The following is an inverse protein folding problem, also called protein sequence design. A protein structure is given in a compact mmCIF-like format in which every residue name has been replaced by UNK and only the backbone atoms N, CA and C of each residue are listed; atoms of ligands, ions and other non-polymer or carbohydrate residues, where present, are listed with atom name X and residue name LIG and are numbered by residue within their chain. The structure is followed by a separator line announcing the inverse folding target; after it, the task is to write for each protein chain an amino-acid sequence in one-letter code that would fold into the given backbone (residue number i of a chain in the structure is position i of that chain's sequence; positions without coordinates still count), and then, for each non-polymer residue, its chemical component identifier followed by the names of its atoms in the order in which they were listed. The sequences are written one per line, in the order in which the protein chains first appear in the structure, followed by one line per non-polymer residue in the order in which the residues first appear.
data_IF_961000468211
#
_entry.id   IF_961000468211
#
_cell.length_a   1.000
_cell.length_b   1.000
_cell.length_c   1.000
_cell.angle_alpha   90.00
_cell.angle_beta   90.00
_cell.angle_gamma   90.00
#
_symmetry.space_group_name_H-M   'P 1'
#
loop_
_entity.id
_entity.type
_entity.pdbx_description
1 polymer ?
#
# COMPACT_ATOMS: atom_id res chain seq x y z
N UNK A 1 15.86 3.56 -22.38
CA UNK A 1 14.58 4.37 -21.81
C UNK A 1 13.62 4.34 -22.54
N UNK A 2 12.32 4.37 -22.38
CA UNK A 2 10.94 3.90 -22.62
C UNK A 2 10.31 4.96 -23.26
N UNK A 3 9.43 4.97 -24.31
CA UNK A 3 8.39 5.18 -25.03
C UNK A 3 7.14 5.38 -23.99
N UNK A 4 6.15 6.59 -23.56
CA UNK A 4 5.04 6.40 -23.28
C UNK A 4 3.75 6.45 -24.33
N UNK A 5 3.96 5.36 -25.47
CA UNK A 5 2.95 5.16 -26.34
C UNK A 5 2.41 3.94 -25.41
N UNK A 6 3.13 3.37 -24.75
CA UNK A 6 3.53 2.29 -23.60
C UNK A 6 2.87 2.11 -22.65
N UNK A 7 1.29 1.73 -22.18
CA UNK A 7 0.67 2.15 -20.88
C UNK A 7 1.68 1.96 -20.02
N UNK A 8 1.59 2.60 -18.71
CA UNK A 8 2.64 2.67 -17.89
C UNK A 8 1.62 2.09 -16.87
N UNK A 9 1.47 1.27 -16.38
CA UNK A 9 0.69 1.07 -14.90
C UNK A 9 1.71 1.17 -13.99
N UNK A 10 1.48 2.34 -13.31
CA UNK A 10 2.08 2.88 -12.02
C UNK A 10 0.91 2.02 -10.76
N UNK A 11 1.05 0.85 -10.91
CA UNK A 11 0.45 -0.31 -9.98
C UNK A 11 0.89 0.40 -8.40
N UNK A 12 -0.28 1.09 -7.55
CA UNK A 12 -0.19 1.80 -6.52
C UNK A 12 0.35 -0.21 -5.94
N UNK A 13 1.50 0.03 -5.12
CA UNK A 13 1.60 -0.67 -3.89
C UNK A 13 0.96 -0.47 -2.79
N UNK A 14 -0.65 -0.87 -3.54
CA UNK A 14 -1.47 -1.46 -1.85
C UNK A 14 -0.93 -1.85 -0.72
N UNK A 15 -1.02 -1.66 0.57
CA UNK A 15 0.11 -1.93 1.78
C UNK A 15 -0.37 -3.41 1.54
N UNK A 16 1.04 -4.21 1.39
CA UNK A 16 0.81 -5.78 1.59
C UNK A 16 0.94 -6.71 3.20
N UNK A 17 -0.41 -7.10 2.80
CA UNK A 17 -0.76 -8.04 3.95
C UNK A 17 0.43 -8.85 4.56
N UNK A 18 0.68 -9.01 6.05
CA UNK A 18 1.93 -9.39 6.35
C UNK A 18 2.24 -11.36 5.80
N UNK A 19 3.31 -11.53 5.28
CA UNK A 19 4.11 -12.74 5.86
C UNK A 19 4.92 -12.95 7.27
N UNK A 20 4.83 -13.59 7.74
CA UNK A 20 5.72 -13.94 9.24
C UNK A 20 6.68 -15.01 8.60
N UNK A 21 7.85 -14.87 8.86
CA UNK A 21 9.25 -15.57 9.12
C UNK A 21 9.75 -15.91 10.12
N UNK A 22 9.21 -17.06 11.01
CA UNK A 22 9.71 -17.68 12.52
C UNK A 22 9.99 -19.11 11.96
N UNK A 23 11.43 -19.56 11.83
CA UNK A 23 11.37 -21.14 12.43
C UNK A 23 12.41 -21.35 11.08
N UNK A 24 13.39 -21.31 10.99
CA UNK A 24 14.57 -21.78 10.38
C UNK A 24 15.95 -22.50 10.84
N UNK A 25 15.81 -22.86 12.73
CA UNK A 25 17.00 -23.18 12.95
C UNK A 25 16.73 -24.55 14.00
N UNK A 26 16.80 -25.93 13.35
CA UNK A 26 16.44 -26.88 13.72
C UNK A 26 16.53 -28.31 12.79
N UNK A 27 17.34 -28.77 13.01
CA UNK A 27 17.58 -30.09 12.03
C UNK A 27 18.34 -30.21 10.64
N UNK A 28 19.74 -30.46 11.10
CA UNK A 28 20.40 -31.38 9.72
C UNK A 28 21.50 -32.42 10.67
N UNK A 29 21.48 -33.42 11.06
CA UNK A 29 22.03 -34.55 11.75
C UNK A 29 23.30 -35.46 10.62
N UNK A 30 23.76 -35.14 10.57
CA UNK A 30 25.56 -36.07 9.83
C UNK A 30 24.89 -36.74 8.61
N UNK A 31 26.25 -36.49 7.58
CA UNK A 31 27.56 -37.42 7.16
C UNK A 31 28.25 -36.80 6.61
N UNK A 32 29.34 -37.39 6.78
CA UNK A 32 30.39 -36.53 7.19
C UNK A 32 31.54 -36.50 5.55
N UNK A 33 32.28 -35.21 5.59
CA UNK A 33 34.00 -35.74 5.26
C UNK A 33 34.74 -34.59 5.84
N UNK A 34 36.03 -34.72 6.59
CA UNK A 34 36.51 -33.71 7.23
C UNK A 34 37.64 -33.04 6.68
N UNK A 35 37.49 -31.74 7.08
CA UNK A 35 38.95 -30.82 6.84
C UNK A 35 39.41 -30.30 8.31
N UNK A 36 40.54 -30.16 8.43
CA UNK A 36 41.25 -30.04 9.52
C UNK A 36 41.17 -29.04 10.23
N UNK A 37 41.03 -28.94 11.58
CA UNK A 37 41.32 -28.24 12.73
C UNK A 37 42.26 -27.06 12.65
N UNK A 38 42.03 -25.70 13.11
CA UNK A 38 42.74 -24.91 13.26
C UNK A 38 42.40 -23.93 14.82
N UNK A 39 43.08 -24.66 15.73
CA UNK A 39 43.01 -24.44 17.22
C UNK A 39 42.46 -22.89 17.72
N UNK A 40 41.43 -23.15 18.51
CA UNK A 40 40.56 -21.78 18.90
C UNK A 40 40.59 -22.51 20.27
N UNK A 41 41.21 -21.51 21.35
CA UNK A 41 41.26 -21.48 22.88
C UNK A 41 39.57 -21.37 23.67
N UNK A 42 39.08 -22.33 24.57
CA UNK A 42 37.90 -22.19 24.69
C UNK A 42 37.93 -21.18 26.04
N UNK A 43 36.23 -20.94 25.82
CA UNK A 43 35.81 -19.54 26.43
C UNK A 43 35.63 -19.52 27.98
N UNK A 44 35.92 -18.51 28.58
CA UNK A 44 35.63 -17.79 29.54
C UNK A 44 34.28 -16.61 29.50
N UNK A 45 33.38 -17.53 29.84
CA UNK A 45 32.06 -16.24 30.26
C UNK A 45 32.60 -15.71 31.16
N UNK A 46 32.51 -14.26 31.35
CA UNK A 46 32.46 -13.56 31.79
C UNK A 46 30.52 -12.80 31.75
N UNK A 47 29.83 -12.92 32.95
CA UNK A 47 28.36 -12.22 32.94
C UNK A 47 28.57 -10.81 32.50
N UNK A 48 27.98 -10.78 31.73
CA UNK A 48 27.20 -9.26 31.42
C UNK A 48 26.64 -8.59 32.20
N UNK A 49 26.67 -7.11 32.71
CA UNK A 49 25.92 -6.83 34.47
C UNK A 49 24.59 -6.52 33.36
N UNK A 50 23.58 -6.57 34.36
CA UNK A 50 21.90 -5.88 34.09
C UNK A 50 21.99 -5.33 33.31
N UNK A 51 20.89 -4.65 32.47
CA UNK A 51 20.83 -3.79 31.85
C UNK A 51 20.47 -2.38 32.47
N UNK A 52 21.08 -1.29 32.32
CA UNK A 52 20.67 -0.24 33.04
C UNK A 52 19.14 0.27 32.99
N UNK A 53 18.50 0.86 33.85
CA UNK A 53 16.93 1.57 33.63
C UNK A 53 16.97 2.45 32.39
N UNK A 54 16.32 2.46 31.51
CA UNK A 54 16.15 3.20 30.16
C UNK A 54 16.50 4.85 31.12
N UNK A 55 17.24 5.41 30.65
CA UNK A 55 17.69 6.94 30.84
C UNK A 55 16.24 7.55 30.49
N UNK A 56 15.54 8.36 31.03
CA UNK A 56 14.33 9.29 31.11
C UNK A 56 14.24 9.53 29.47
N UNK A 57 13.44 9.40 28.44
CA UNK A 57 13.62 9.84 27.61
C UNK A 57 13.45 10.91 27.40
N UNK A 58 14.52 11.66 26.76
CA UNK A 58 14.52 13.44 26.49
C UNK A 58 12.84 13.63 25.86
N UNK A 59 11.63 14.21 26.06
CA UNK A 59 11.11 14.68 25.59
C UNK A 59 11.13 14.91 23.80
N UNK A 60 10.60 14.70 22.82
CA UNK A 60 11.81 14.93 21.45
C UNK A 60 11.28 16.88 21.83
N UNK A 61 12.02 17.49 20.93
CA UNK A 61 11.28 18.76 21.19
C UNK A 61 10.05 19.52 20.49
N UNK A 62 9.34 19.38 20.83
CA UNK A 62 7.64 19.79 20.76
C UNK A 62 8.29 21.23 19.95
N UNK A 63 8.15 20.93 18.98
CA UNK A 63 8.61 22.36 18.05
C UNK A 63 7.73 23.73 18.13
N UNK A 64 8.14 24.54 18.03
CA UNK A 64 7.91 25.83 18.63
C UNK A 64 6.53 25.79 18.27
N UNK A 65 5.78 26.17 19.16
CA UNK A 65 4.09 26.37 19.57
C UNK A 65 3.42 26.55 18.05
N UNK A 66 2.55 25.78 17.53
CA UNK A 66 1.74 25.56 16.29
C UNK A 66 1.47 27.16 16.32
N UNK A 67 1.23 27.92 15.47
CA UNK A 67 0.50 29.33 15.36
C UNK A 67 -1.07 28.96 15.49
N UNK A 68 -1.69 29.59 15.80
CA UNK A 68 -3.36 29.77 15.64
C UNK A 68 -3.45 29.36 14.33
N UNK A 69 -4.42 28.21 14.49
CA UNK A 69 -5.63 27.45 13.34
C UNK A 69 -5.96 28.49 12.74
N UNK A 70 -5.54 29.60 11.97
CA UNK A 70 -6.02 31.03 11.26
C UNK A 70 -6.54 30.68 9.65
N UNK A 71 -7.58 30.50 9.92
CA UNK A 71 -8.52 30.18 8.88
C UNK A 71 -8.15 31.55 7.72
N UNK A 72 -7.17 32.58 8.19
CA UNK A 72 -7.26 33.82 7.93
C UNK A 72 -4.76 33.93 7.46
N UNK A 73 -4.39 33.24 6.22
CA UNK A 73 -3.22 32.99 6.81
C UNK A 73 -2.63 35.25 6.61
N UNK A 74 -1.72 35.36 7.93
CA UNK A 74 -0.85 36.41 7.65
C UNK A 74 -0.52 36.36 5.54
N UNK A 75 -0.63 37.74 4.73
CA UNK A 75 -0.45 37.41 3.29
C UNK A 75 0.61 38.69 3.39
N UNK A 76 1.85 37.96 2.46
CA UNK A 76 2.89 39.44 1.73
C UNK A 76 2.43 39.96 0.82
N UNK A 77 3.23 41.02 0.44
CA UNK A 77 3.15 42.08 -0.34
C UNK A 77 2.20 41.42 -1.69
N UNK A 78 2.82 40.44 -1.85
CA UNK A 78 2.32 39.55 -3.54
C UNK A 78 1.16 39.16 -3.01
N UNK A 79 0.44 39.17 -1.90
CA UNK A 79 -0.86 38.02 -1.74
C UNK A 79 -0.56 36.81 -1.89
N UNK A 80 0.64 36.43 -1.64
CA UNK A 80 0.49 34.76 -1.30
C UNK A 80 0.74 34.77 0.54
N UNK A 81 0.45 34.00 1.26
CA UNK A 81 0.89 33.55 2.48
C UNK A 81 2.22 34.00 3.13
N UNK A 82 2.48 34.76 4.19
CA UNK A 82 4.21 34.58 4.80
C UNK A 82 4.59 33.39 4.67
N UNK A 83 5.92 32.88 4.28
CA UNK A 83 6.53 31.81 3.90
C UNK A 83 6.50 31.58 2.10
N UNK A 84 5.31 31.45 1.79
CA UNK A 84 5.21 31.44 0.49
C UNK A 84 6.80 31.88 -0.98
N UNK A 85 7.42 30.37 -1.12
CA UNK A 85 8.26 30.96 -2.21
C UNK A 85 7.85 29.67 -3.32
N UNK A 86 8.26 30.38 -4.46
CA UNK A 86 8.22 29.88 -5.68
C UNK A 86 8.89 28.31 -6.42
N UNK A 87 9.79 28.22 -5.18
CA UNK A 87 10.52 26.96 -4.49
C UNK A 87 9.48 25.96 -4.36
N UNK A 88 8.89 26.21 -2.96
CA UNK A 88 8.46 25.36 -2.48
C UNK A 88 7.00 25.04 -2.60
N UNK A 89 6.11 26.30 -2.59
CA UNK A 89 4.47 26.43 -2.91
C UNK A 89 4.36 26.75 -4.49
N UNK A 90 5.11 27.27 -5.16
CA UNK A 90 4.93 27.20 -6.89
C UNK A 90 4.41 26.28 -7.34
N UNK A 91 3.69 26.20 -8.74
CA UNK A 91 3.32 24.98 -9.24
C UNK A 91 4.42 24.99 -10.22
N UNK A 92 5.27 25.95 -10.27
CA UNK A 92 6.66 25.33 -11.33
C UNK A 92 7.69 24.99 -10.68
N UNK A 93 7.32 24.90 -9.17
CA UNK A 93 8.78 24.25 -8.58
C UNK A 93 8.88 22.73 -9.06
N UNK A 94 10.39 22.24 -9.16
CA UNK A 94 10.83 21.34 -9.39
C UNK A 94 10.23 20.00 -8.16
N UNK A 95 9.85 19.08 -8.55
CA UNK A 95 9.73 18.28 -7.20
C UNK A 95 10.84 17.98 -6.20
N UNK A 96 10.72 18.21 -5.31
CA UNK A 96 11.63 18.09 -4.05
C UNK A 96 12.09 16.34 -3.69
N UNK A 97 11.98 15.40 -5.18
CA UNK A 97 12.30 13.94 -4.42
C UNK A 97 13.84 13.64 -3.45
N UNK A 98 14.76 13.99 -3.47
CA UNK A 98 15.68 14.06 -3.13
C UNK A 98 15.81 14.70 -1.64
N UNK A 99 14.76 15.60 -1.44
CA UNK A 99 14.84 15.66 0.01
C UNK A 99 13.53 15.45 0.88
N UNK A 100 12.57 15.19 0.33
CA UNK A 100 10.97 14.74 0.93
C UNK A 100 11.67 13.37 1.10
N UNK A 101 11.98 12.08 0.32
CA UNK A 101 12.21 10.92 0.16
C UNK A 101 13.74 10.16 0.93
N UNK A 102 13.78 11.05 1.72
CA UNK A 102 15.25 10.18 2.09
C UNK A 102 14.73 9.29 3.65
N UNK A 103 15.81 8.28 3.55
CA UNK A 103 15.54 7.13 4.28
C UNK A 103 16.48 7.13 5.61
N UNK A 104 17.78 8.25 5.41
CA UNK A 104 18.98 8.65 6.50
C UNK A 104 18.24 9.40 8.05
N UNK A 105 16.86 9.76 7.60
CA UNK A 105 16.19 10.24 9.23
C UNK A 105 14.56 9.98 8.77
N UNK A 106 14.09 10.31 9.84
CA UNK A 106 12.37 10.53 9.98
C UNK A 106 12.43 11.58 9.99
N UNK A 107 11.51 12.07 8.77
CA UNK A 107 10.93 13.43 8.76
C UNK A 107 9.72 13.75 9.78
N UNK A 108 9.58 15.03 9.68
CA UNK A 108 8.31 15.52 10.71
C UNK A 108 7.82 16.35 9.95
N UNK A 109 5.69 16.25 10.20
CA UNK A 109 5.34 16.90 9.36
C UNK A 109 3.68 17.23 10.73
N UNK A 110 3.69 18.38 10.92
CA UNK A 110 2.87 18.74 11.89
C UNK A 110 1.60 19.48 11.09
N UNK A 111 -0.08 19.14 11.64
CA UNK A 111 -0.87 19.65 11.04
C UNK A 111 -1.72 20.02 12.01
N UNK A 112 -2.20 21.18 12.02
CA UNK A 112 -3.29 21.89 12.37
C UNK A 112 -4.42 22.25 11.79
N UNK A 113 -6.06 22.11 12.66
CA UNK A 113 -7.19 22.30 12.13
C UNK A 113 -7.71 21.99 13.66
N UNK A 114 -9.15 23.67 13.52
CA UNK A 114 -9.79 23.27 14.75
C UNK A 114 -10.24 21.99 14.87
N UNK A 115 -10.82 22.02 16.56
CA UNK A 115 -11.68 20.72 17.15
C UNK A 115 -12.51 20.23 16.62
N UNK A 116 -13.54 21.25 16.27
CA UNK A 116 -14.94 21.52 15.34
C UNK A 116 -14.58 20.59 14.02
N UNK A 117 -13.49 20.76 13.45
CA UNK A 117 -12.74 20.35 11.84
C UNK A 117 -12.43 19.06 12.30
N UNK A 118 -12.03 18.54 12.91
CA UNK A 118 -11.57 17.01 13.22
C UNK A 118 -12.81 16.12 13.68
N UNK A 119 -13.82 17.07 14.64
CA UNK A 119 -15.26 16.39 15.24
C UNK A 119 -15.37 16.45 13.88
N UNK A 120 -15.87 17.33 13.17
CA UNK A 120 -16.81 16.95 11.35
C UNK A 120 -16.23 15.55 10.78
N UNK A 121 -15.10 15.59 10.83
CA UNK A 121 -14.44 14.16 9.88
C UNK A 121 -14.29 13.06 10.74
N UNK A 122 -14.82 12.69 12.18
CA UNK A 122 -15.08 11.98 12.72
C UNK A 122 -17.02 11.47 12.73
N UNK A 123 -17.89 12.94 12.42
CA UNK A 123 -19.34 12.59 12.55
C UNK A 123 -19.19 12.21 11.17
N UNK A 124 -18.61 12.81 9.90
CA UNK A 124 -18.47 11.82 8.81
C UNK A 124 -17.89 10.60 8.84
N UNK A 125 -17.16 10.09 9.04
CA UNK A 125 -16.90 8.40 9.44
C UNK A 125 -17.88 7.52 10.10
N UNK A 126 -18.69 7.96 10.96
CA UNK A 126 -19.71 7.61 11.94
C UNK A 126 -20.81 7.62 11.16
N UNK A 127 -21.27 8.33 10.13
CA UNK A 127 -22.15 8.35 9.03
C UNK A 127 -22.03 7.34 8.06
N UNK A 128 -21.04 7.41 7.59
CA UNK A 128 -20.32 6.48 6.52
C UNK A 128 -19.87 4.94 7.24
N UNK A 129 -19.37 4.63 8.22
CA UNK A 129 -18.84 3.49 8.63
C UNK A 129 -19.90 2.83 10.30
N UNK A 130 -20.82 3.57 10.63
CA UNK A 130 -21.28 3.52 11.87
C UNK A 130 -20.56 4.18 13.11
N UNK A 131 -20.98 3.99 14.34
CA UNK A 131 -20.32 4.12 15.58
C UNK A 131 -18.84 3.19 15.55
N UNK A 132 -18.17 4.28 16.08
CA UNK A 132 -16.66 4.01 16.54
C UNK A 132 -16.62 2.95 17.39
N UNK A 133 -15.74 1.78 17.18
CA UNK A 133 -15.72 0.47 17.92
C UNK A 133 -16.79 -0.31 18.02
N UNK A 134 -18.31 -0.61 17.52
CA UNK A 134 -18.97 -0.88 17.02
C UNK A 134 -18.67 -2.56 16.83
N UNK A 135 -17.51 -2.99 16.36
CA UNK A 135 -17.12 -4.14 15.78
C UNK A 135 -16.99 -4.95 16.61
N UNK A 136 -17.69 -5.06 17.91
CA UNK A 136 -18.01 -6.40 18.98
C UNK A 136 -18.14 -7.63 18.23
N UNK A 137 -17.43 -8.40 17.98
CA UNK A 137 -17.94 -10.15 18.73
C UNK A 137 -18.02 -10.88 16.94
N UNK A 138 -16.88 -10.28 15.77
CA UNK A 138 -16.69 -11.22 14.79
C UNK A 138 -14.71 -11.30 15.14
N UNK A 139 -14.53 -12.27 13.99
CA UNK A 139 -12.79 -12.12 14.27
C UNK A 139 -12.86 -11.36 12.85
N UNK A 140 -11.73 -10.52 13.00
CA UNK A 140 -11.40 -10.16 11.31
C UNK A 140 -11.41 -10.40 10.23
N UNK A 141 -12.53 -9.77 9.32
CA UNK A 141 -12.09 -10.30 8.16
C UNK A 141 -10.88 -10.87 7.64
N UNK A 142 -9.89 -11.24 8.25
CA UNK A 142 -8.46 -12.08 8.09
C UNK A 142 -8.75 -13.10 8.70
N UNK A 143 -8.67 -14.63 8.54
CA UNK A 143 -8.84 -16.09 9.01
C UNK A 143 -8.35 -15.78 10.96
N UNK A 144 -9.41 -15.70 11.48
CA UNK A 144 -9.04 -15.34 13.48
C UNK A 144 -8.67 -17.41 13.66
N UNK A 145 -7.33 -15.92 14.37
CA UNK A 145 -6.67 -16.96 15.70
C UNK A 145 -7.23 -16.68 16.36
N UNK A 146 -7.49 -17.08 17.86
CA UNK A 146 -7.98 -17.15 19.13
C UNK A 146 -6.52 -16.54 19.97
N UNK A 147 -7.61 -15.77 21.57
CA UNK A 147 -6.08 -15.12 21.94
C UNK A 147 -5.46 -16.15 22.59
N UNK A 148 -3.96 -16.31 22.18
CA UNK A 148 -3.36 -16.47 23.98
C UNK A 148 -3.42 -17.60 24.42
N UNK A 149 -2.25 -18.75 23.72
CA UNK A 149 -2.37 -19.93 24.59
C UNK A 149 -0.85 -20.57 23.65
N UNK A 150 0.28 -20.41 23.39
CA UNK A 150 1.24 -21.30 23.08
C UNK A 150 0.86 -22.28 22.02
N UNK A 151 0.78 -22.75 20.56
CA UNK A 151 0.45 -23.86 19.96
C UNK A 151 0.03 -23.51 18.73
N UNK A 152 0.76 -23.80 17.45
CA UNK A 152 0.20 -23.33 16.46
C UNK A 152 -1.02 -24.18 16.08
N UNK A 153 -2.00 -23.96 15.61
CA UNK A 153 -3.60 -24.87 15.55
C UNK A 153 -2.37 -25.59 13.99
N UNK A 154 -2.04 -27.25 14.93
CA UNK A 154 -1.91 -28.16 13.60
C UNK A 154 -2.60 -28.54 12.41
N UNK A 155 -2.25 -28.87 10.94
CA UNK A 155 -3.28 -28.94 10.24
C UNK A 155 -4.19 -30.40 10.86
N UNK A 156 -5.74 -30.40 10.78
CA UNK A 156 -6.30 -31.39 10.94
C UNK A 156 -5.66 -32.90 10.26
N UNK A 157 -5.19 -33.73 11.83
CA UNK A 157 -4.87 -35.44 11.07
C UNK A 157 -5.29 -35.72 10.21
N UNK A 158 -7.04 -35.94 10.22
CA UNK A 158 -8.09 -36.05 9.15
C UNK A 158 -7.51 -36.29 8.22
N UNK A 159 -6.60 -34.88 7.73
CA UNK A 159 -6.32 -34.46 6.32
C UNK A 159 -5.23 -35.19 5.86
N UNK A 160 -3.83 -35.61 6.48
CA UNK A 160 -3.06 -36.25 6.02
C UNK A 160 -3.50 -37.60 6.15
N UNK A 161 -4.07 -38.01 6.79
CA UNK A 161 -4.58 -39.77 7.04
C UNK A 161 -5.55 -39.91 5.55
N UNK A 162 -5.91 -39.28 4.94
CA UNK A 162 -7.14 -38.87 3.64
C UNK A 162 -5.76 -39.62 3.01
N UNK A 163 -4.63 -38.76 2.51
CA UNK A 163 -3.88 -39.37 2.00
C UNK A 163 -2.62 -40.08 2.24
N UNK A 164 -2.45 -40.83 3.36
CA UNK A 164 -1.86 -41.85 3.65
C UNK A 164 -1.78 -43.27 2.47
N UNK A 165 -0.70 -43.72 1.89
CA UNK A 165 -0.71 -44.36 1.07
C UNK A 165 -0.98 -44.14 -0.15
N UNK A 166 -1.46 -43.37 -0.41
CA UNK A 166 -1.43 -42.55 -2.24
C UNK A 166 -0.73 -41.64 -2.50
N UNK A 167 -0.60 -41.54 -3.78
CA UNK A 167 0.21 -40.63 -4.61
C UNK A 167 0.00 -39.35 -4.78
N UNK A 168 1.22 -38.40 -4.86
CA UNK A 168 0.82 -36.73 -5.60
C UNK A 168 -0.49 -36.97 -6.20
N UNK A 169 -1.00 -36.05 -6.13
CA UNK A 169 -2.36 -35.77 -7.24
C UNK A 169 -3.64 -36.86 -7.12
N UNK A 170 -3.09 -38.14 -6.28
CA UNK A 170 -4.60 -38.56 -5.87
C UNK A 170 -5.89 -37.56 -5.58
N UNK A 171 -6.69 -38.22 -5.52
CA UNK A 171 -8.23 -37.23 -4.92
C UNK A 171 -8.27 -37.86 -3.69
N UNK A 172 -8.75 -37.50 -3.00
CA UNK A 172 -9.07 -37.52 -0.93
C UNK A 172 -10.45 -36.88 -0.86
N UNK A 173 -10.84 -36.90 0.29
CA UNK A 173 -11.58 -36.46 1.08
C UNK A 173 -11.30 -36.84 2.51
N UNK A 174 -11.93 -35.79 3.68
CA UNK A 174 -11.59 -35.60 5.18
C UNK A 174 -13.01 -34.70 5.73
N UNK A 175 -13.58 -35.02 7.11
CA UNK A 175 -14.27 -34.52 7.64
C UNK A 175 -13.62 -33.21 8.51
N UNK A 176 -13.76 -32.00 8.32
CA UNK A 176 -13.17 -30.96 9.96
C UNK A 176 -14.64 -30.09 10.23
N UNK A 177 -14.05 -30.32 11.53
CA UNK A 177 -15.44 -29.37 12.12
C UNK A 177 -16.76 -29.67 11.39
N UNK A 178 -17.55 -30.89 10.97
CA UNK A 178 -18.56 -31.07 10.41
C UNK A 178 -18.56 -30.86 8.75
N UNK A 179 -17.59 -30.27 8.55
CA UNK A 179 -17.99 -29.97 7.29
C UNK A 179 -17.00 -31.11 6.58
N UNK A 180 -17.74 -31.30 4.95
CA UNK A 180 -16.79 -32.44 3.90
C UNK A 180 -15.68 -31.78 2.65
N UNK A 181 -14.49 -31.93 3.53
CA UNK A 181 -13.76 -31.04 2.45
C UNK A 181 -12.55 -32.39 1.29
N UNK A 182 -13.23 -31.73 0.26
CA UNK A 182 -12.34 -32.97 -0.63
C UNK A 182 -11.36 -32.14 -1.48
N UNK A 183 -10.52 -32.81 -2.23
CA UNK A 183 -8.85 -32.16 -2.43
C UNK A 183 -8.25 -33.30 -3.20
N UNK A 184 -7.05 -33.27 -3.63
CA UNK A 184 -6.17 -34.18 -3.73
C UNK A 184 -5.07 -33.79 -3.14
N UNK A 185 -3.99 -35.40 -2.98
CA UNK A 185 -2.97 -35.02 -2.04
C UNK A 185 -1.83 -34.16 -2.63
N UNK A 186 -1.14 -33.29 -1.97
CA UNK A 186 -0.20 -32.23 -2.28
C UNK A 186 1.24 -32.39 -1.35
N UNK A 187 2.28 -32.22 -1.53
CA UNK A 187 3.14 -32.19 -1.05
C UNK A 187 2.90 -30.96 0.04
N UNK A 188 2.96 -30.90 1.33
CA UNK A 188 3.30 -29.98 2.26
C UNK A 188 4.39 -29.46 2.90
N UNK A 189 4.38 -27.70 2.08
CA UNK A 189 6.00 -27.01 1.96
C UNK A 189 6.87 -27.43 3.45
N UNK A 190 6.36 -27.85 4.53
CA UNK A 190 7.34 -27.66 5.56
C UNK A 190 7.06 -28.54 6.45
N UNK A 191 7.26 -30.27 5.68
CA UNK A 191 6.98 -31.77 6.53
C UNK A 191 7.11 -32.74 5.94
N UNK A 192 7.18 -34.31 6.31
CA UNK A 192 7.10 -35.65 5.54
C UNK A 192 5.58 -35.93 5.53
N UNK A 193 4.95 -36.29 4.40
CA UNK A 193 4.03 -36.88 3.62
C UNK A 193 3.09 -35.92 3.14
N UNK A 194 1.89 -35.81 2.74
CA UNK A 194 0.89 -35.75 1.48
C UNK A 194 0.12 -35.26 2.45
N UNK A 195 -0.72 -34.06 2.51
CA UNK A 195 -1.99 -33.46 2.83
C UNK A 195 -3.39 -33.25 1.73
N UNK A 196 -4.22 -33.42 2.62
CA UNK A 196 -5.30 -33.54 1.27
C UNK A 196 -6.15 -31.73 1.06
N UNK A 197 -5.24 -31.11 0.24
CA UNK A 197 -5.47 -30.05 -0.25
C UNK A 197 -6.42 -29.78 -0.80
N UNK A 198 -7.63 -28.52 -0.54
CA UNK A 198 -8.63 -28.68 -1.17
C UNK A 198 -8.09 -28.13 -3.02
N UNK A 199 -8.64 -28.92 -3.48
CA UNK A 199 -8.25 -28.26 -4.91
C UNK A 199 -8.80 -27.14 -4.93
N UNK A 200 -8.27 -25.80 -6.10
CA UNK A 200 -8.32 -24.50 -6.21
C UNK A 200 -9.29 -24.90 -7.51
N UNK A 201 -10.34 -23.64 -7.33
CA UNK A 201 -11.83 -23.63 -8.23
C UNK A 201 -11.06 -23.73 -9.89
N UNK A 202 -10.59 -24.38 -10.58
CA UNK A 202 -10.22 -24.70 -12.12
C UNK A 202 -8.80 -24.59 -12.46
N UNK A 203 -8.52 -25.89 -12.22
CA UNK A 203 -7.61 -26.02 -13.42
C UNK A 203 -7.86 -25.61 -14.91
N UNK A 204 -7.37 -24.87 -15.60
CA UNK A 204 -7.45 -24.69 -16.94
C UNK A 204 -8.79 -24.86 -17.94
N UNK A 205 -10.11 -24.43 -17.83
CA UNK A 205 -11.06 -23.83 -18.67
C UNK A 205 -11.74 -22.47 -18.93
N UNK A 206 -12.06 -22.06 -19.86
CA UNK A 206 -12.75 -20.88 -19.91
C UNK A 206 -13.63 -20.66 -18.52
N UNK A 207 -12.84 -19.50 -17.40
CA UNK A 207 -14.32 -19.27 -16.91
C UNK A 207 -15.22 -18.65 -17.42
N UNK A 208 -17.09 -18.93 -17.36
CA UNK A 208 -17.84 -18.14 -17.55
C UNK A 208 -17.86 -17.17 -17.28
N UNK A 209 -18.19 -16.15 -18.04
CA UNK A 209 -18.23 -14.44 -17.60
C UNK A 209 -18.71 -14.52 -16.50
N UNK A 210 -18.48 -14.84 -15.49
CA UNK A 210 -19.26 -14.22 -14.10
C UNK A 210 -18.88 -12.61 -14.07
N UNK A 211 -19.56 -11.35 -13.70
CA UNK A 211 -19.67 -10.63 -13.22
C UNK A 211 -18.26 -10.37 -12.08
N UNK A 212 -17.21 -9.96 -12.98
CA UNK A 212 -16.26 -9.34 -11.54
C UNK A 212 -16.48 -9.21 -10.42
N UNK A 213 -16.25 -9.48 -9.15
CA UNK A 213 -16.86 -8.87 -8.15
C UNK A 213 -16.25 -7.16 -8.19
N UNK A 214 -17.38 -6.40 -8.65
CA UNK A 214 -16.73 -5.23 -8.28
C UNK A 214 -16.01 -4.99 -7.09
N UNK A 215 -15.55 -3.45 -7.08
CA UNK A 215 -14.82 -3.37 -5.66
C UNK A 215 -16.02 -3.14 -4.70
N UNK A 216 -15.38 -4.08 -3.51
CA UNK A 216 -16.14 -3.82 -2.35
C UNK A 216 -15.78 -2.66 -1.48
N UNK A 217 -17.30 -1.79 -1.80
CA UNK A 217 -16.67 -0.49 -0.86
C UNK A 217 -17.21 -0.33 0.57
N UNK A 218 -16.34 -0.67 1.22
CA UNK A 218 -16.61 -1.11 2.56
C UNK A 218 -16.82 0.39 3.55
N UNK A 219 -17.08 1.27 3.10
CA UNK A 219 -16.91 2.63 3.51
C UNK A 219 -18.05 3.06 3.17
N UNK A 220 -18.97 2.53 2.11
CA UNK A 220 -19.70 3.37 2.01
C UNK A 220 -19.73 4.63 1.35
N UNK A 221 -18.90 5.71 1.03
CA UNK A 221 -18.68 6.97 0.22
C UNK A 221 -17.16 7.11 0.84
N UNK A 222 -16.53 7.91 -0.23
CA UNK A 222 -15.15 8.89 0.07
C UNK A 222 -15.23 9.57 1.16
N UNK A 223 -14.72 9.69 2.44
CA UNK A 223 -14.85 10.81 3.72
C UNK A 223 -14.41 11.92 2.83
N UNK A 224 -15.03 12.53 3.77
CA UNK A 224 -15.30 14.57 3.75
C UNK A 224 -13.38 14.97 3.17
N UNK A 225 -13.51 16.47 2.81
CA UNK A 225 -12.29 16.64 2.81
C UNK A 225 -12.44 17.88 3.62
N UNK A 226 -11.35 18.05 4.57
CA UNK A 226 -11.39 19.64 5.39
C UNK A 226 -10.08 20.21 5.18
N UNK A 227 -10.18 21.96 5.27
CA UNK A 227 -9.08 22.29 5.61
C UNK A 227 -8.27 22.29 6.16
N UNK A 228 -7.19 22.42 6.27
CA UNK A 228 -5.61 22.26 7.21
C UNK A 228 -4.68 23.43 7.13
N UNK A 229 -4.06 23.65 8.27
CA UNK A 229 -2.27 24.26 7.80
C UNK A 229 -1.48 22.88 8.20
N UNK A 230 -0.50 22.73 7.29
CA UNK A 230 0.22 22.01 7.48
C UNK A 230 1.52 22.44 7.67
N UNK A 231 2.69 22.06 8.14
CA UNK A 231 3.94 22.55 8.32
C UNK A 231 5.06 21.59 8.55
N UNK A 232 6.13 22.18 7.69
CA UNK A 232 7.28 21.23 7.52
C UNK A 232 8.56 21.97 7.12
N UNK A 233 9.18 21.56 7.89
CA UNK A 233 11.08 22.15 7.94
C UNK A 233 10.69 23.75 8.69
N UNK A 234 9.48 23.94 9.60
CA UNK A 234 9.26 25.12 10.14
C UNK A 234 8.73 26.45 9.06
N UNK A 235 8.07 25.44 7.76
CA UNK A 235 7.49 26.59 6.68
C UNK A 235 5.75 26.19 6.51
N UNK A 236 5.27 27.06 6.93
CA UNK A 236 3.68 26.44 6.16
C UNK A 236 3.18 26.67 5.26
N UNK A 237 2.32 25.46 4.74
CA UNK A 237 1.10 25.66 3.90
C UNK A 237 -0.56 26.01 4.41
N UNK A 238 -0.99 26.91 4.02
CA UNK A 238 -2.38 26.81 4.48
C UNK A 238 -3.47 26.60 3.58
N UNK A 239 -4.60 25.97 4.32
CA UNK A 239 -5.84 25.69 3.43
C UNK A 239 -5.55 24.20 2.40
N UNK A 240 -4.88 23.38 2.78
CA UNK A 240 -4.54 22.11 2.64
C UNK A 240 -5.49 21.86 2.68
N UNK A 241 -6.28 21.02 1.49
CA UNK A 241 -7.16 19.60 1.83
C UNK A 241 -6.87 18.74 2.26
N UNK A 242 -7.15 17.88 3.19
CA UNK A 242 -6.82 16.92 4.05
C UNK A 242 -8.19 15.81 4.59
N UNK A 243 -7.84 14.89 3.88
CA UNK A 243 -9.13 14.00 4.38
C UNK A 243 -8.92 12.17 4.38
N UNK A 244 -9.58 11.63 5.48
CA UNK A 244 -8.87 10.13 5.87
C UNK A 244 -9.21 9.22 4.39
N UNK A 245 -8.28 8.25 4.29
CA UNK A 245 -8.43 7.23 3.19
C UNK A 245 -8.10 5.66 3.67
N UNK A 246 -8.34 5.15 2.72
CA UNK A 246 -8.79 3.75 2.65
C UNK A 246 -9.80 2.89 2.65
N UNK A 247 -9.65 1.50 2.29
CA UNK A 247 -10.94 0.61 2.64
C UNK A 247 -11.24 -0.23 3.63
N UNK A 248 -10.77 -1.25 3.36
CA UNK A 248 -10.63 -2.25 4.66
C UNK A 248 -9.51 -1.60 5.54
N UNK A 249 -8.71 -1.19 5.21
CA UNK A 249 -7.70 -0.64 6.27
C UNK A 249 -8.49 0.78 7.38
N UNK A 250 -9.31 1.41 6.61
CA UNK A 250 -10.20 2.31 7.36
C UNK A 250 -11.17 2.31 7.88
N UNK A 251 -11.82 1.11 7.91
CA UNK A 251 -12.84 0.11 8.04
C UNK A 251 -12.42 -0.33 9.04
N UNK A 252 -11.52 -0.97 9.05
CA UNK A 252 -11.22 -2.31 10.46
C UNK A 252 -10.41 -1.16 11.33
N UNK A 253 -9.92 0.02 11.39
CA UNK A 253 -9.15 0.53 12.23
C UNK A 253 -10.66 0.99 12.94
N UNK A 254 -11.35 1.98 12.01
CA UNK A 254 -11.96 2.60 12.91
C UNK A 254 -13.42 1.66 13.90
N UNK A 255 -13.82 0.83 13.21
CA UNK A 255 -14.62 -0.42 13.99
C UNK A 255 -14.19 -1.02 15.17
N UNK A 256 -12.74 -0.83 15.45
CA UNK A 256 -11.70 -1.78 16.20
C UNK A 256 -12.05 -0.26 17.31
N UNK A 257 -12.16 1.24 17.11
CA UNK A 257 -12.12 1.55 17.88
C UNK A 257 -10.76 2.54 18.07
N UNK A 258 -9.53 2.35 16.83
CA UNK A 258 -8.46 2.68 16.32
C UNK A 258 -8.51 4.33 15.88
N UNK A 259 -7.87 4.95 16.02
CA UNK A 259 -7.44 6.59 15.36
C UNK A 259 -5.80 6.75 14.26
N UNK A 260 -5.06 5.59 14.38
CA UNK A 260 -4.06 5.90 13.36
C UNK A 260 -4.81 5.62 11.88
N UNK A 261 -5.36 6.34 11.44
CA UNK A 261 -5.64 5.84 9.78
C UNK A 261 -4.68 7.01 9.09
N UNK A 262 -5.00 6.25 7.69
CA UNK A 262 -4.39 6.83 6.38
C UNK A 262 -5.22 7.38 6.25
N UNK A 263 -4.55 8.95 5.51
CA UNK A 263 -5.18 10.45 5.03
C UNK A 263 -4.10 10.87 3.87
N UNK A 264 -4.43 11.53 2.62
CA UNK A 264 -4.49 12.07 1.65
C UNK A 264 -4.38 13.95 2.43
N UNK A 265 -3.42 14.31 1.73
CA UNK A 265 -3.06 15.93 1.59
C UNK A 265 -3.30 16.30 0.12
N UNK A 266 -4.01 17.46 -0.27
CA UNK A 266 -4.34 17.98 -1.70
C UNK A 266 -4.11 19.68 -1.19
N UNK A 267 -2.79 19.74 -1.25
CA UNK A 267 -2.61 21.10 -1.89
C UNK A 267 -2.93 22.58 -2.31
N UNK A 268 -3.43 21.90 -3.34
CA UNK A 268 -4.30 23.22 -3.64
C UNK A 268 -6.10 23.07 -3.81
N UNK A 269 -5.97 22.05 -3.10
CA UNK A 269 -7.86 21.88 -2.65
C UNK A 269 -8.84 23.04 -3.07
N UNK A 270 -8.25 23.94 -2.20
CA UNK A 270 -9.40 24.78 -1.77
C UNK A 270 -9.03 26.30 -2.54
N UNK A 271 -8.05 26.24 -3.52
CA UNK A 271 -7.82 27.36 -3.89
C UNK A 271 -8.88 28.19 -5.00
N UNK A 272 -9.71 27.59 -5.07
CA UNK A 272 -11.14 27.85 -5.49
C UNK A 272 -11.99 29.42 -4.68
N UNK A 273 -11.64 28.77 -3.11
CA UNK A 273 -12.55 29.64 -2.00
C UNK A 273 -10.97 30.29 -1.24
N UNK A 274 -10.00 29.86 -1.63
CA UNK A 274 -8.77 30.70 -0.88
C UNK A 274 -7.78 31.60 -2.26
N UNK A 275 -8.38 32.17 -2.75
CA UNK A 275 -6.98 32.49 -4.06
C UNK A 275 -5.51 32.75 -3.59
N UNK A 276 -5.29 33.07 -2.90
CA UNK A 276 -4.19 33.10 -2.18
C UNK A 276 -3.27 32.15 -1.87
N UNK A 277 -3.63 31.14 -1.85
CA UNK A 277 -3.17 29.41 -2.14
C UNK A 277 -3.03 28.89 -3.80
N UNK A 278 -3.66 30.02 -4.32
CA UNK A 278 -3.78 29.56 -6.06
C UNK A 278 -2.59 28.51 -6.45
N UNK A 279 -2.80 27.15 -7.02
CA UNK A 279 -1.76 26.37 -7.60
C UNK A 279 -0.41 26.48 -6.76
N UNK A 280 -1.07 26.27 -5.09
CA UNK A 280 -0.08 25.76 -4.02
C UNK A 280 0.72 24.09 -4.29
N UNK A 281 1.78 24.16 -4.51
CA UNK A 281 2.69 22.51 -3.90
C UNK A 281 2.83 22.56 -2.90
N UNK A 282 3.05 21.26 -2.51
CA UNK A 282 4.24 20.86 -1.68
C UNK A 282 5.38 20.88 -1.81
N UNK A 283 6.52 21.23 -2.22
CA UNK A 283 8.09 21.09 -3.27
C UNK A 283 8.11 20.50 -4.03
N UNK A 284 7.16 21.14 -5.28
CA UNK A 284 6.11 20.34 -6.17
C UNK A 284 5.61 18.94 -6.16
N UNK A 285 5.03 18.77 -5.18
CA UNK A 285 3.80 18.16 -5.74
C UNK A 285 2.75 18.34 -5.07
N UNK A 286 1.56 18.19 -5.94
CA UNK A 286 0.05 18.63 -6.04
C UNK A 286 -0.46 18.04 -4.43
N UNK A 287 -0.44 16.47 -4.33
CA UNK A 287 -0.98 15.84 -3.69
C UNK A 287 0.22 14.50 -2.75
N UNK A 288 -0.01 14.46 -2.10
CA UNK A 288 0.36 12.94 -1.04
C UNK A 288 -0.19 12.29 -0.10
N UNK A 289 0.30 10.79 0.14
CA UNK A 289 -0.59 10.17 0.79
C UNK A 289 0.22 9.66 2.30
N UNK A 290 -0.26 9.39 3.16
CA UNK A 290 0.62 8.82 4.39
C UNK A 290 -0.46 7.60 4.86
N UNK A 291 0.30 6.76 4.60
CA UNK A 291 0.18 5.19 5.05
C UNK A 291 0.24 4.84 6.61
N UNK A 292 -0.51 4.76 7.30
CA UNK A 292 -0.22 4.01 8.75
C UNK A 292 0.43 3.02 8.85
N UNK A 293 0.84 2.13 8.06
CA UNK A 293 1.51 1.04 7.98
C UNK A 293 0.13 -0.51 8.54
N UNK A 294 -1.00 -0.08 8.43
CA UNK A 294 -2.04 -0.70 8.65
C UNK A 294 -1.58 -2.34 8.19
N UNK A 295 -1.58 -3.34 8.77
CA UNK A 295 -1.42 -4.48 8.74
C UNK A 295 0.43 -4.71 8.72
N UNK A 296 1.10 -4.11 8.63
CA UNK A 296 2.44 -3.97 8.70
C UNK A 296 3.23 -4.07 9.98
N UNK A 297 3.40 -4.91 10.97
CA UNK A 297 4.47 -4.79 12.05
C UNK A 297 5.40 -4.10 12.06
N UNK A 298 5.99 -4.01 11.02
CA UNK A 298 7.37 -3.74 10.78
C UNK A 298 7.75 -2.24 9.85
N UNK A 299 6.66 -1.98 9.49
CA UNK A 299 6.56 -0.20 9.18
C UNK A 299 7.55 -0.14 7.49
N UNK A 300 7.73 -1.43 7.31
CA UNK A 300 9.08 -1.17 6.06
C UNK A 300 8.40 -1.58 4.81
N UNK A 301 7.57 -2.63 4.76
CA UNK A 301 7.20 -3.34 3.87
C UNK A 301 7.17 -2.29 2.65
N UNK A 302 6.22 -1.42 2.70
CA UNK A 302 5.78 -0.02 1.44
C UNK A 302 7.49 0.14 0.92
N UNK A 303 8.12 0.76 1.87
CA UNK A 303 9.78 1.65 1.27
C UNK A 303 10.25 0.30 0.79
N UNK A 304 10.53 -1.06 1.06
CA UNK A 304 11.51 -1.89 0.21
C UNK A 304 10.38 -2.92 -0.68
N UNK A 305 9.24 -2.60 -0.84
CA UNK A 305 8.61 -3.18 -2.06
C UNK A 305 9.28 -2.01 -2.81
N UNK A 306 8.84 -0.85 -3.01
CA UNK A 306 8.81 0.45 -3.86
C UNK A 306 10.18 0.84 -4.26
N UNK A 307 11.19 0.26 -3.51
CA UNK A 307 12.78 0.37 -3.55
C UNK A 307 13.28 -0.66 -4.20
N UNK A 308 12.58 -1.81 -4.51
CA UNK A 308 12.99 -3.51 -4.88
C UNK A 308 12.24 -3.10 -6.56
N UNK A 309 10.91 -2.90 -6.37
CA UNK A 309 10.82 -2.51 -8.06
C UNK A 309 11.38 -1.58 -8.99
N UNK A 310 11.72 -0.33 -8.33
CA UNK A 310 12.81 0.54 -8.80
C UNK A 310 13.69 -0.07 -9.42
N UNK A 311 14.33 -0.78 -8.06
CA UNK A 311 16.00 -1.46 -8.67
C UNK A 311 15.69 -2.57 -9.97
N UNK A 312 14.41 -3.23 -10.47
CA UNK A 312 14.30 -3.88 -11.10
C UNK A 312 13.96 -3.00 -12.32
N UNK A 313 13.55 -1.89 -12.17
CA UNK A 313 13.36 -0.79 -13.33
C UNK A 313 12.12 -0.80 -13.65
N UNK A 314 10.88 -0.70 -13.15
CA UNK A 314 10.22 -0.84 -12.50
C UNK A 314 9.07 0.30 -11.82
N UNK A 315 8.91 1.47 -12.82
CA UNK A 315 8.63 2.52 -12.16
C UNK A 315 7.18 2.13 -10.48
N UNK A 316 7.91 2.85 -9.84
CA UNK A 316 6.88 3.04 -8.59
C UNK A 316 7.44 4.03 -7.80
N UNK A 317 6.41 4.59 -6.79
CA UNK A 317 6.38 6.00 -5.84
C UNK A 317 7.66 5.65 -5.28
N UNK A 318 8.12 6.95 -4.72
CA UNK A 318 9.03 7.07 -3.42
C UNK A 318 7.98 6.89 -2.59
N UNK A 319 8.75 6.26 -1.26
CA UNK A 319 8.40 6.44 0.37
C UNK A 319 9.14 6.85 1.53
N UNK A 320 9.03 7.43 2.11
CA UNK A 320 9.54 7.95 3.49
C UNK A 320 9.31 8.06 4.89
N UNK A 321 9.61 8.18 5.63
CA UNK A 321 9.27 8.09 7.42
C UNK A 321 9.04 9.16 7.98
N UNK A 322 7.80 9.05 8.15
CA UNK A 322 7.07 10.79 8.73
C UNK A 322 6.85 10.72 10.36
N UNK A 323 7.28 11.10 11.01
CA UNK A 323 6.49 11.49 12.52
C UNK A 323 5.24 12.50 11.95
N UNK A 324 3.75 12.27 12.31
CA UNK A 324 2.81 13.22 11.99
C UNK A 324 2.43 13.62 13.24
N UNK A 325 2.34 14.96 13.59
CA UNK A 325 1.68 15.35 14.84
C UNK A 325 0.56 16.56 13.90
N UNK A 326 -0.37 15.99 14.91
CA UNK A 326 -2.11 17.09 15.25
C UNK A 326 -1.64 17.34 15.90
N UNK A 327 -2.37 19.36 15.88
CA UNK A 327 -2.61 20.24 17.19
C UNK A 327 -4.25 19.99 15.94
N UNK A 328 -5.38 20.11 17.23
CA UNK A 328 -6.91 19.98 17.38
C UNK A 328 -7.52 21.36 18.34
N UNK A 329 -6.32 22.59 18.84
CA UNK A 329 -6.37 23.38 19.13
C UNK A 329 -6.37 23.54 20.65
N UNK A 330 -5.35 21.71 20.82
CA UNK A 330 -5.17 21.84 22.33
C UNK A 330 -3.41 21.74 22.19
N UNK A 331 -2.32 21.95 21.24
CA UNK A 331 -1.23 21.47 21.57
C UNK A 331 -1.52 20.16 20.19
N UNK A 332 0.49 20.33 19.68
CA UNK A 332 0.09 18.87 18.46
C UNK A 332 0.23 17.59 19.63
N UNK A 333 -0.43 16.85 18.86
CA UNK A 333 -0.34 15.48 19.78
C UNK A 333 0.07 14.54 18.71
N UNK A 334 1.13 13.63 19.09
CA UNK A 334 1.83 12.75 18.09
C UNK A 334 0.57 11.70 17.69
N UNK A 335 0.10 11.75 16.23
CA UNK A 335 -0.61 10.31 15.90
C UNK A 335 0.54 9.04 15.23
N UNK A 336 1.58 9.09 14.83
CA UNK A 336 2.19 8.21 15.08
C UNK A 336 3.74 8.64 13.83
N UNK A 337 3.96 7.31 13.75
CA UNK A 337 4.99 6.75 12.79
C UNK A 337 4.37 6.95 10.95
N UNK A 338 4.12 7.11 10.51
CA UNK A 338 3.46 7.25 8.68
C UNK A 338 4.58 6.87 8.05
N UNK A 339 4.26 6.26 6.90
CA UNK A 339 4.90 5.90 5.47
C UNK A 339 4.42 7.16 4.64
N UNK A 340 4.92 8.22 4.21
CA UNK A 340 4.53 8.99 3.17
C UNK A 340 4.89 8.48 1.73
N UNK A 341 3.78 8.27 0.92
CA UNK A 341 4.51 7.10 -0.11
C UNK A 341 3.77 8.81 -1.44
N UNK A 342 4.93 8.73 -2.08
CA UNK A 342 4.98 9.73 -3.58
C UNK A 342 3.06 9.34 -4.06
N UNK A 343 2.24 10.33 -4.23
CA UNK A 343 1.05 9.90 -5.36
C UNK A 343 1.30 9.89 -7.03
N UNK A 344 1.01 8.49 -7.77
CA UNK A 344 1.39 8.58 -8.52
C UNK A 344 0.66 9.94 -9.71
N UNK A 345 1.32 11.01 -10.88
CA UNK A 345 1.48 12.34 -10.92
C UNK A 345 1.90 12.02 -12.38
N UNK A 346 1.56 13.23 -12.98
CA UNK A 346 2.35 13.68 -14.43
C UNK A 346 3.51 13.81 -13.77
N UNK A 347 4.18 14.47 -12.91
CA UNK A 347 5.41 14.38 -12.69
C UNK A 347 6.19 13.00 -12.51
N UNK A 348 5.58 12.11 -11.88
CA UNK A 348 6.11 10.58 -11.51
C UNK A 348 5.96 10.06 -13.49
N UNK A 349 5.47 10.27 -14.48
CA UNK A 349 5.10 9.96 -15.29
C UNK A 349 6.64 10.45 -16.10
N UNK A 350 6.84 11.63 -16.16
CA UNK A 350 7.53 12.57 -16.89
C UNK A 350 9.41 12.00 -16.16
N UNK A 351 9.57 11.56 -15.20
CA UNK A 351 10.66 11.15 -14.17
C UNK A 351 11.35 9.32 -14.89
N UNK A 352 10.28 9.40 -15.68
CA UNK A 352 10.12 7.68 -15.85
C UNK A 352 9.87 7.20 -16.97
N UNK A 353 9.27 7.81 -17.94
CA UNK A 353 8.82 7.80 -19.30
C UNK A 353 9.54 9.25 -20.35
N UNK A 354 9.83 8.62 -21.66
CA UNK A 354 10.74 9.89 -22.70
C UNK A 354 9.60 10.46 -22.89
N UNK A 355 8.13 9.93 -22.62
CA UNK A 355 7.11 10.52 -22.99
C UNK A 355 6.05 10.29 -21.99
N UNK A 356 5.52 11.76 -21.50
CA UNK A 356 4.65 12.04 -20.84
C UNK A 356 2.88 12.66 -20.93
N UNK A 357 2.97 12.88 -21.97
CA UNK A 357 1.71 12.87 -22.69
C UNK A 357 0.35 12.03 -22.47
N UNK A 358 1.05 10.77 -22.13
CA UNK A 358 0.07 9.36 -21.71
C UNK A 358 -1.42 9.61 -20.21
N UNK A 359 -2.12 8.71 -20.48
CA UNK A 359 -3.01 8.66 -19.20
C UNK A 359 -2.54 8.20 -17.99
N UNK A 360 -2.63 8.60 -16.94
CA UNK A 360 -2.41 7.73 -16.02
C UNK A 360 -4.13 7.36 -15.15
N UNK A 361 -4.33 6.07 -15.07
CA UNK A 361 -5.72 5.28 -14.73
C UNK A 361 -5.52 4.35 -12.99
N UNK A 362 -6.53 4.79 -12.52
CA UNK A 362 -6.56 4.13 -11.35
C UNK A 362 -7.43 2.96 -11.54
N UNK A 363 -7.18 1.61 -12.44
CA UNK A 363 -8.03 0.37 -12.65
C UNK A 363 -8.66 0.03 -11.42
N UNK A 364 -10.26 -0.47 -11.22
CA UNK A 364 -10.88 -1.47 -10.15
C UNK A 364 -11.70 -2.05 -10.70
N UNK A 365 -12.07 -2.90 -10.26
CA UNK A 365 -13.37 -4.09 -10.89
C UNK A 365 -12.62 -4.40 -12.41
N UNK A 366 -13.70 -4.74 -13.27
CA UNK A 366 -13.19 -4.96 -14.57
C UNK A 366 -12.21 -4.44 -15.39
N UNK A 367 -12.12 -2.85 -14.84
CA UNK A 367 -10.13 -2.45 -15.53
C UNK A 367 -9.34 -2.69 -14.46
N UNK A 368 -9.44 -3.84 -13.67
CA UNK A 368 -7.93 -4.42 -12.94
C UNK A 368 -8.25 -6.25 -12.99
N UNK A 369 -9.20 -6.46 -13.92
CA UNK A 369 -8.89 -8.14 -14.37
C UNK A 369 -8.48 -8.23 -15.93
N UNK A 370 -8.39 -7.11 -16.62
CA UNK A 370 -7.89 -6.73 -18.07
C UNK A 370 -8.23 -7.69 -19.29
N UNK A 371 -9.72 -8.91 -18.88
CA UNK A 371 -10.23 -9.64 -19.53
C UNK A 371 -11.04 -8.62 -20.80
N UNK A 372 -11.89 -7.49 -20.72
CA UNK A 372 -12.55 -6.93 -21.29
C UNK A 372 -12.13 -5.10 -21.13
N UNK A 373 -12.58 -4.12 -22.37
CA UNK A 373 -12.94 -2.60 -21.81
C UNK A 373 -14.10 -2.45 -21.47
N UNK A 374 -13.59 -1.61 -19.96
CA UNK A 374 -14.98 -1.05 -19.74
C UNK A 374 -14.08 0.18 -18.63
N UNK A 375 -14.90 1.71 -19.88
CA UNK A 375 -14.23 2.64 -19.25
C UNK A 375 -14.51 3.02 -17.60
N UNK A 376 -15.98 2.70 -17.00
CA UNK A 376 -15.49 2.50 -16.02
C UNK A 376 -14.86 2.23 -14.82
N UNK A 377 -14.14 0.88 -15.08
CA UNK A 377 -12.67 0.33 -14.34
C UNK A 377 -11.60 1.02 -14.24
N UNK A 378 -11.89 2.31 -15.44
CA UNK A 378 -10.67 2.79 -15.62
C UNK A 378 -10.50 4.11 -14.98
N UNK A 379 -10.64 4.84 -13.75
CA UNK A 379 -10.60 5.93 -13.06
C UNK A 379 -9.54 6.66 -13.49
N UNK A 380 -9.59 7.63 -14.45
CA UNK A 380 -8.33 8.91 -15.16
C UNK A 380 -8.01 10.13 -13.28
N UNK A 381 -6.45 10.05 -13.26
CA UNK A 381 -5.96 10.44 -12.67
C UNK A 381 -5.12 11.64 -13.03
N UNK A 382 -4.69 12.05 -14.40
CA UNK A 382 -4.76 13.20 -14.93
C UNK A 382 -5.40 13.05 -16.76
N UNK A 383 -5.46 14.33 -17.13
CA UNK A 383 -6.50 14.32 -18.71
C UNK A 383 -8.07 13.80 -17.78
N UNK A 384 -8.46 14.58 -16.96
CA UNK A 384 -9.70 14.09 -16.28
C UNK A 384 -10.81 14.46 -17.27
N UNK A 385 -10.86 15.63 -17.35
CA UNK A 385 -11.92 16.12 -18.91
C UNK A 385 -11.58 15.55 -20.24
N UNK A 386 -11.07 15.05 -20.35
CA UNK A 386 -10.46 14.45 -21.88
C UNK A 386 -11.10 13.09 -21.83
N UNK A 387 -12.53 12.45 -22.35
CA UNK A 387 -13.07 11.36 -22.84
C UNK A 387 -12.56 10.60 -23.58
N UNK A 388 -11.23 10.05 -23.17
CA UNK A 388 -10.21 9.51 -24.07
C UNK A 388 -9.75 8.22 -23.48
N UNK A 389 -10.00 6.50 -23.98
CA UNK A 389 -9.80 5.58 -23.06
C UNK A 389 -8.86 4.77 -24.31
N UNK A 390 -8.58 5.50 -25.55
CA UNK A 390 -8.43 4.69 -26.95
C UNK A 390 -6.92 3.61 -26.40
N UNK A 391 -6.37 4.31 -25.71
CA UNK A 391 -4.77 3.49 -25.35
C UNK A 391 -5.03 2.23 -24.51
N UNK A 392 -6.12 2.30 -23.30
CA UNK A 392 -6.60 1.29 -22.59
C UNK A 392 -6.78 0.40 -23.30
N UNK A 393 -7.91 0.61 -23.99
CA UNK A 393 -8.67 -0.12 -24.97
C UNK A 393 -8.15 -1.11 -25.98
N UNK A 394 -7.03 -0.16 -26.37
CA UNK A 394 -6.09 -0.96 -27.59
C UNK A 394 -5.16 -1.90 -26.92
N UNK A 395 -4.72 -1.52 -25.82
CA UNK A 395 -3.64 -2.53 -25.30
C UNK A 395 -5.08 -4.00 -24.67
N UNK A 396 -6.14 -3.62 -24.37
CA UNK A 396 -6.84 -4.96 -23.86
C UNK A 396 -7.48 -5.54 -25.08
N UNK A 397 -7.52 -4.96 -26.25
CA UNK A 397 -7.87 -5.56 -27.39
C UNK A 397 -6.52 -6.46 -27.96
N UNK A 398 -5.51 -6.07 -27.79
CA UNK A 398 -4.30 -6.70 -28.06
C UNK A 398 -4.00 -8.17 -27.25
N UNK A 399 -4.25 -7.62 -25.73
CA UNK A 399 -3.93 -8.54 -24.82
C UNK A 399 -4.94 -10.29 -25.21
N UNK A 400 -6.41 -9.77 -25.73
CA UNK A 400 -7.48 -10.56 -25.68
C UNK A 400 -7.57 -11.12 -27.17
N UNK A 401 -6.49 -10.80 -28.19
CA UNK A 401 -6.61 -10.97 -29.63
C UNK A 401 -6.41 -12.69 -30.03
N UNK A 402 -7.04 -13.09 -30.78
CA UNK A 402 -6.51 -14.33 -31.63
C UNK A 402 -5.00 -14.90 -31.70
N UNK A 403 -5.12 -15.93 -30.97
CA UNK A 403 -3.59 -16.85 -31.00
C UNK A 403 -3.24 -17.55 -31.74
N UNK A 404 -4.17 -17.59 -32.66
CA UNK A 404 -3.60 -18.82 -33.67
C UNK A 404 -2.25 -18.56 -34.20
N UNK A 405 -1.95 -16.97 -34.44
CA UNK A 405 -0.49 -17.33 -34.87
C UNK A 405 0.34 -16.30 -34.08
N UNK A 406 0.90 -16.85 -32.90
CA UNK A 406 1.60 -16.26 -31.67
C UNK A 406 2.55 -15.16 -31.38
N UNK A 407 3.15 -15.52 -33.06
CA UNK A 407 4.58 -14.52 -33.53
C UNK A 407 3.84 -12.96 -33.85
N UNK A 408 2.29 -13.10 -34.68
CA UNK A 408 1.24 -11.92 -35.23
C UNK A 408 1.33 -11.57 -33.87
N UNK A 409 0.15 -12.08 -32.62
CA UNK A 409 -0.19 -11.87 -31.81
C UNK A 409 0.80 -11.19 -30.65
N UNK A 410 2.14 -11.56 -30.41
CA UNK A 410 2.89 -10.92 -29.78
C UNK A 410 3.57 -9.43 -30.37
N UNK A 411 3.60 -9.15 -31.21
CA UNK A 411 4.32 -8.09 -32.38
C UNK A 411 3.07 -7.29 -32.21
N UNK A 412 1.87 -7.68 -31.87
CA UNK A 412 0.32 -6.74 -31.75
C UNK A 412 0.55 -6.13 -30.69
N UNK A 413 0.58 -6.98 -29.62
CA UNK A 413 0.77 -6.89 -28.07
C UNK A 413 2.07 -5.84 -27.76
N UNK A 414 3.11 -6.11 -27.25
CA UNK A 414 4.09 -5.62 -27.81
C UNK A 414 4.11 -3.82 -28.75
N UNK A 415 3.05 -3.98 -29.42
CA UNK A 415 2.88 -2.54 -29.85
C UNK A 415 2.34 -1.49 -28.95
N UNK A 416 1.54 -1.92 -28.06
CA UNK A 416 0.50 -1.04 -27.26
C UNK A 416 1.01 -1.22 -26.05
N UNK A 417 1.75 -2.20 -25.23
CA UNK A 417 1.97 -3.16 -23.62
C UNK A 417 3.07 -2.79 -23.71
N UNK A 418 3.51 -2.79 -22.69
CA UNK A 418 5.27 -2.88 -22.27
C UNK A 418 5.66 -4.82 -21.08
N UNK A 419 5.16 -5.01 -22.28
CA UNK A 419 5.48 -6.89 -21.92
C UNK A 419 6.98 -7.09 -20.87
N UNK A 420 7.30 -6.26 -21.67
CA UNK A 420 9.39 -6.70 -20.39
C UNK A 420 9.14 -6.37 -19.25
N UNK A 421 8.59 -4.48 -19.20
CA UNK A 421 7.99 -4.14 -17.73
C UNK A 421 6.87 -5.03 -16.82
N UNK A 422 6.20 -5.43 -17.50
CA UNK A 422 5.01 -6.00 -16.74
C UNK A 422 5.64 -7.74 -16.45
N UNK A 423 6.39 -8.14 -17.18
CA UNK A 423 6.95 -9.87 -16.72
C UNK A 423 8.25 -9.45 -15.88
N UNK A 424 8.65 -8.02 -15.60
CA UNK A 424 9.39 -7.82 -14.37
C UNK A 424 8.55 -7.40 -12.88
N UNK A 425 7.44 -6.86 -13.40
CA UNK A 425 6.59 -6.93 -11.97
C UNK A 425 5.99 -7.69 -11.65
N UNK A 426 5.47 -8.50 -12.36
CA UNK A 426 5.16 -10.03 -12.44
C UNK A 426 5.68 -10.83 -11.25
N UNK A 427 7.59 -11.37 -11.89
CA UNK A 427 8.09 -11.65 -11.21
C UNK A 427 8.39 -10.75 -9.52
N UNK A 428 8.54 -9.72 -9.69
CA UNK A 428 8.68 -8.67 -8.29
C UNK A 428 7.57 -9.36 -7.20
N UNK A 429 6.22 -9.24 -7.93
CA UNK A 429 5.17 -9.40 -7.44
C UNK A 429 4.62 -10.68 -6.84
N UNK A 430 5.58 -11.60 -7.58
CA UNK A 430 5.39 -13.07 -7.05
C UNK A 430 6.82 -13.27 -5.89
N UNK A 431 7.70 -12.40 -5.88
CA UNK A 431 8.42 -12.78 -4.99
C UNK A 431 8.17 -11.91 -3.67
N UNK A 432 7.34 -10.86 -3.53
CA UNK A 432 7.12 -10.08 -2.35
C UNK A 432 5.58 -10.88 -1.74
N UNK A 433 4.96 -12.09 -2.72
CA UNK A 433 3.47 -12.66 -2.42
C UNK A 433 2.93 -11.09 -1.97
N UNK A 434 2.68 -10.21 -2.86
CA UNK A 434 1.42 -9.40 -3.29
C UNK A 434 0.08 -10.70 -3.84
N UNK A 435 -0.86 -10.40 -2.25
CA UNK A 435 -1.98 -11.51 -3.02
C UNK A 435 -2.97 -10.73 -3.18
N UNK A 436 -3.28 -9.34 -3.11
CA UNK A 436 -4.35 -8.20 -3.12
C UNK A 436 -4.10 -7.11 -4.78
N UNK A 437 -3.46 -8.42 -5.92
CA UNK A 437 -3.27 -7.74 -7.31
C UNK A 437 -3.21 -9.70 -7.85
N UNK A 438 -3.41 -9.38 -9.12
CA UNK A 438 -3.30 -10.38 -10.44
C UNK A 438 -2.90 -11.85 -9.92
N UNK A 439 -4.16 -12.86 -10.04
CA UNK A 439 -4.16 -14.30 -9.47
C UNK A 439 -4.87 -14.58 -8.28
N UNK A 440 -5.18 -13.60 -7.45
CA UNK A 440 -6.26 -14.52 -6.40
C UNK A 440 -7.44 -12.99 -6.24
N UNK A 441 -6.74 -11.68 -6.74
CA UNK A 441 -7.85 -11.01 -6.43
C UNK A 441 -7.78 -9.50 -7.68
N UNK A 442 -8.65 -9.03 -8.63
CA UNK A 442 -9.04 -8.14 -9.18
C UNK A 442 -9.12 -6.71 -8.87
N UNK A 443 -8.52 -6.55 -7.93
CA UNK A 443 -8.37 -5.14 -7.34
C UNK A 443 -6.66 -5.06 -7.01
N UNK A 444 -6.23 -3.60 -7.42
CA UNK A 444 -5.06 -3.36 -7.66
C UNK A 444 -4.13 -3.42 -8.75
#
# INVERSE_FOLDING_TARGET
MKRAHLLALLLLTAALPACDVDDAAQTADAEGTAMPDADLPPDAAEEAPPPDAPDAATTPDAGPPTPPIDDDPPLAEDGHPEGWTDETHGKGADPAWHTLFTLDRVHRIDIAMPAETYDAMLADLEELLGAAGSGGGGPPGGGGGPPGGGGRPQPPQAGFDACLGLDVGAACSFEDAGNTIMGTCQNVPFGDGLFCALNPPGGGGPQPPGDGGGPVDLTGGDPMWVPVTVRHDGRPWYHVGMRFKGNSSLSSTWRSGGRKMGFRLTFDKYEDDFPEVSNQRFHGFKKMTFAPGFGDASMVRDIIAGEMLRDMGIPAALAAFYEVYVDTGNGPVFWGLYTMIEDPSDQLIEAWFEDDGGNLYKPEGTGADWTRFDPSGFEKKNNEDDADWSDVEAAITALNADRADAAAWRAGLEATFDVDGFLRWLAANTVIANWDAYGQMAHN
#
